data_IF_375696124150
#
_entry.id   IF_375696124150
#
_cell.length_a   1.000
_cell.length_b   1.000
_cell.length_c   1.000
_cell.angle_alpha   90.00
_cell.angle_beta   90.00
_cell.angle_gamma   90.00
#
_symmetry.space_group_name_H-M   'P 1'
#
loop_
_entity.id
_entity.type
_entity.pdbx_description
1 polymer ?
#
# COMPACT_ATOMS: atom_id res chain seq x y z
N UNK A 1 11.20 -29.09 5.28
CA UNK A 1 10.79 -28.14 5.65
C UNK A 1 9.82 -27.61 4.34
N UNK A 2 8.91 -27.91 4.32
CA UNK A 2 7.86 -27.18 3.62
C UNK A 2 7.79 -26.32 2.93
N UNK A 3 8.45 -25.21 1.71
CA UNK A 3 8.53 -23.94 1.34
C UNK A 3 7.14 -23.66 0.99
N UNK A 4 6.13 -23.29 2.25
CA UNK A 4 4.44 -22.69 1.54
C UNK A 4 4.36 -21.33 0.36
N UNK A 5 4.81 -21.27 -0.42
CA UNK A 5 5.49 -20.69 -1.17
C UNK A 5 3.77 -19.82 -1.36
N UNK A 6 3.86 -18.42 -1.16
CA UNK A 6 2.85 -17.69 -1.38
C UNK A 6 1.91 -17.98 -3.11
N UNK A 7 1.00 -19.05 -2.78
CA UNK A 7 0.15 -19.43 -4.13
C UNK A 7 -0.56 -17.88 -4.45
N UNK A 8 0.15 -17.50 -5.68
CA UNK A 8 -0.27 -16.48 -6.15
C UNK A 8 -1.11 -17.51 -7.23
N UNK A 9 -2.55 -17.03 -6.70
CA UNK A 9 -3.64 -17.99 -7.70
C UNK A 9 -3.97 -16.59 -9.07
N UNK A 10 -3.48 -17.45 -10.08
CA UNK A 10 -3.69 -17.07 -11.66
C UNK A 10 -5.43 -17.35 -11.79
N UNK A 11 -6.42 -15.67 -11.89
CA UNK A 11 -7.13 -15.87 -12.10
C UNK A 11 -7.59 -16.45 -13.16
N UNK A 12 -7.96 -17.69 -12.94
CA UNK A 12 -8.76 -18.21 -14.59
C UNK A 12 -10.23 -17.71 -14.68
N UNK A 13 -10.75 -16.51 -15.34
CA UNK A 13 -12.14 -16.06 -15.37
C UNK A 13 -13.15 -16.44 -15.96
N UNK A 14 -13.13 -17.41 -15.50
CA UNK A 14 -14.55 -18.71 -15.48
C UNK A 14 -15.17 -19.13 -14.60
N UNK A 15 -14.80 -18.64 -13.12
CA UNK A 15 -15.73 -19.18 -12.08
C UNK A 15 -15.51 -17.93 -11.25
N UNK A 16 -16.86 -17.91 -10.64
CA UNK A 16 -17.31 -16.81 -9.78
C UNK A 16 -16.18 -15.79 -9.64
N UNK A 17 -16.48 -13.97 -10.19
CA UNK A 17 -15.47 -13.39 -11.23
C UNK A 17 -15.26 -12.14 -9.45
N UNK A 18 -15.89 -12.04 -8.26
CA UNK A 18 -15.41 -11.31 -7.62
C UNK A 18 -14.20 -11.27 -6.90
N UNK A 19 -13.42 -12.63 -6.61
CA UNK A 19 -12.38 -13.11 -5.81
C UNK A 19 -11.50 -12.78 -6.70
N UNK A 20 -11.10 -12.15 -8.61
CA UNK A 20 -10.34 -11.76 -9.30
C UNK A 20 -9.44 -10.74 -8.95
N UNK A 21 -8.27 -10.31 -9.15
CA UNK A 21 -8.01 -8.57 -9.04
C UNK A 21 -8.38 -7.97 -10.22
N UNK A 22 -8.97 -7.08 -9.92
CA UNK A 22 -9.67 -5.87 -10.81
C UNK A 22 -8.88 -4.85 -10.87
N UNK A 23 -8.41 -4.45 -10.25
CA UNK A 23 -7.91 -2.98 -10.29
C UNK A 23 -6.84 -2.57 -8.76
N UNK A 24 -6.11 -1.36 -9.44
CA UNK A 24 -5.20 -0.54 -8.08
C UNK A 24 -5.24 0.65 -8.23
N UNK A 25 -5.01 1.26 -7.40
CA UNK A 25 -4.68 2.91 -7.62
C UNK A 25 -3.26 3.18 -7.39
N UNK A 26 -3.07 4.03 -8.28
CA UNK A 26 -1.92 5.03 -7.88
C UNK A 26 -1.76 6.51 -6.55
N UNK A 27 -1.18 6.31 -6.03
CA UNK A 27 -1.09 7.37 -4.73
C UNK A 27 0.02 8.07 -4.80
N UNK A 28 0.19 9.59 -4.13
CA UNK A 28 0.62 10.43 -3.56
C UNK A 28 0.41 10.92 -2.43
N UNK A 29 1.70 10.94 -1.62
CA UNK A 29 1.09 11.85 0.09
C UNK A 29 2.64 12.80 0.34
N UNK A 30 2.16 13.16 1.83
CA UNK A 30 3.05 13.63 2.26
C UNK A 30 2.86 13.68 3.71
N UNK A 31 3.85 14.02 4.70
CA UNK A 31 3.26 13.87 6.67
C UNK A 31 3.02 14.94 6.66
N UNK A 32 2.31 15.31 7.46
CA UNK A 32 2.87 16.77 7.98
C UNK A 32 4.87 17.37 8.83
N UNK A 33 4.71 19.02 8.45
CA UNK A 33 5.51 19.44 9.33
C UNK A 33 6.36 18.36 10.86
N UNK A 34 6.86 17.96 10.47
CA UNK A 34 7.46 17.43 11.75
C UNK A 34 8.34 18.76 12.68
N UNK A 35 8.84 18.24 14.00
CA UNK A 35 9.81 19.45 14.09
C UNK A 35 9.66 20.96 14.60
N UNK A 36 10.43 22.08 15.00
CA UNK A 36 10.31 23.25 14.48
C UNK A 36 11.61 23.61 14.54
N UNK A 37 11.71 25.25 14.34
CA UNK A 37 12.91 25.91 13.50
C UNK A 37 13.60 25.52 12.00
N UNK A 38 14.91 24.93 12.25
CA UNK A 38 15.51 24.42 10.92
C UNK A 38 15.30 23.05 10.48
N UNK A 39 14.74 22.69 11.98
CA UNK A 39 15.36 20.63 11.39
C UNK A 39 13.17 20.49 10.96
N UNK A 40 12.62 21.68 10.98
CA UNK A 40 10.98 21.33 10.40
C UNK A 40 11.33 20.97 9.40
N UNK A 41 10.45 19.83 9.15
CA UNK A 41 10.74 18.98 7.58
C UNK A 41 9.39 18.25 7.80
N UNK A 42 8.85 17.64 6.33
CA UNK A 42 8.11 16.66 5.84
C UNK A 42 9.03 15.54 5.53
N UNK A 43 8.12 14.19 5.23
CA UNK A 43 8.12 13.52 4.03
C UNK A 43 7.34 13.22 3.13
N UNK A 44 7.93 12.92 1.70
CA UNK A 44 6.77 12.67 1.02
C UNK A 44 6.81 10.84 0.79
N UNK A 45 5.87 10.78 -0.03
CA UNK A 45 5.34 9.04 -0.48
C UNK A 45 4.71 8.62 -1.47
N UNK A 46 5.30 7.95 -2.31
CA UNK A 46 4.22 7.82 -3.57
C UNK A 46 4.42 6.49 -3.85
N UNK A 47 3.21 5.63 -4.13
CA UNK A 47 3.57 4.17 -4.61
C UNK A 47 2.00 4.10 -4.88
N UNK A 48 1.98 2.63 -5.46
CA UNK A 48 0.36 1.86 -5.88
C UNK A 48 0.06 1.20 -4.34
N UNK A 49 -1.37 0.82 -4.38
CA UNK A 49 -2.30 -0.22 -3.63
C UNK A 49 -2.24 -1.51 -3.76
N UNK A 50 -2.73 -1.91 -2.59
CA UNK A 50 -2.82 -3.49 -2.80
C UNK A 50 -3.48 -3.52 -3.97
N UNK A 51 -4.15 -5.29 -4.23
CA UNK A 51 -5.19 -5.62 -5.04
C UNK A 51 -6.11 -5.49 -4.44
N UNK A 52 -7.76 -5.94 -4.81
CA UNK A 52 -8.61 -5.44 -4.59
C UNK A 52 -8.96 -6.26 -2.56
N UNK A 53 -9.45 -5.83 -1.55
CA UNK A 53 -9.67 -6.77 -0.29
C UNK A 53 -11.26 -6.64 -0.30
N UNK A 54 -11.77 -7.85 -0.81
CA UNK A 54 -13.39 -7.54 -0.73
C UNK A 54 -13.86 -7.24 0.53
N UNK A 55 -14.62 -6.42 0.91
CA UNK A 55 -15.59 -5.87 2.21
C UNK A 55 -16.43 -5.83 2.30
N UNK A 56 -17.81 -6.58 2.91
CA UNK A 56 -18.86 -6.73 2.85
C UNK A 56 -19.48 -6.37 1.28
N UNK A 57 -20.24 -5.27 1.10
CA UNK A 57 -20.70 -4.66 -0.20
C UNK A 57 -19.99 -4.05 -0.82
N UNK A 58 -18.38 -4.06 -1.04
CA UNK A 58 -17.63 -3.00 -0.88
C UNK A 58 -16.12 -3.80 -0.72
N UNK A 59 -15.17 -3.17 -1.46
CA UNK A 59 -13.72 -3.38 -0.86
C UNK A 59 -12.73 -2.40 -0.84
N UNK A 60 -11.93 -2.41 0.02
CA UNK A 60 -10.67 -1.63 0.09
C UNK A 60 -9.40 -1.60 -0.13
N UNK A 61 -8.66 -1.41 -0.48
CA UNK A 61 -6.88 -1.63 -0.43
C UNK A 61 -5.97 -0.92 0.27
N UNK A 62 -4.97 -2.31 0.54
CA UNK A 62 -3.98 -1.47 1.63
C UNK A 62 -2.84 -0.65 0.78
N UNK A 63 -2.30 0.29 1.87
CA UNK A 63 -0.99 1.01 1.57
C UNK A 63 0.03 0.73 2.38
N UNK A 64 1.09 0.42 2.03
CA UNK A 64 1.99 -0.24 2.58
C UNK A 64 3.24 0.31 2.36
N UNK A 65 4.33 1.35 2.70
CA UNK A 65 4.58 2.33 1.53
C UNK A 65 5.85 3.16 2.76
N UNK A 66 6.88 3.38 2.33
CA UNK A 66 8.24 3.79 2.99
C UNK A 66 8.11 5.26 2.28
N UNK A 67 8.07 6.44 3.28
CA UNK A 67 8.54 7.81 2.83
C UNK A 67 10.24 7.87 2.44
N UNK A 68 9.96 8.83 1.57
CA UNK A 68 11.71 9.55 1.52
C UNK A 68 12.46 9.70 2.65
N UNK A 69 13.64 9.27 2.21
CA UNK A 69 15.20 9.33 3.26
C UNK A 69 15.10 10.97 3.48
N UNK A 70 14.63 11.80 4.02
CA UNK A 70 15.54 13.10 4.16
C UNK A 70 15.91 13.11 5.82
N UNK A 71 16.74 14.29 6.44
CA UNK A 71 17.52 14.46 7.16
C UNK A 71 18.06 12.80 7.90
N UNK A 72 18.37 11.96 7.43
CA UNK A 72 18.81 10.59 7.79
C UNK A 72 18.22 9.51 8.15
N UNK A 73 16.82 9.91 8.31
CA UNK A 73 15.76 8.72 7.98
C UNK A 73 14.50 8.86 7.27
N UNK A 74 13.63 7.94 7.81
CA UNK A 74 12.25 7.72 6.98
C UNK A 74 11.42 6.97 8.03
N UNK A 75 9.85 6.98 7.66
CA UNK A 75 8.93 6.53 8.11
C UNK A 75 8.45 5.86 7.70
N UNK A 76 7.65 4.36 7.75
CA UNK A 76 6.81 3.49 7.12
C UNK A 76 5.45 3.87 7.43
N UNK A 77 4.63 3.66 6.54
CA UNK A 77 2.95 3.97 6.35
C UNK A 77 2.22 2.59 6.09
N UNK A 78 1.66 2.45 7.51
CA UNK A 78 0.55 0.97 6.77
C UNK A 78 -1.12 1.66 7.18
N UNK A 79 -1.66 1.17 6.07
CA UNK A 79 -3.50 1.67 6.23
C UNK A 79 -4.05 0.36 5.53
N UNK A 80 -5.26 0.27 5.46
CA UNK A 80 -6.06 -0.93 4.70
C UNK A 80 -7.57 0.15 4.83
#
# INVERSE_FOLDING_TARGET
MSDEGLRFKSCNCNENTDDCQTHVHEFLGSTQLAEQGEDRHNHRFAGVTSQVIPMGNSHVHAILVNTDFFLNHHHEIGVI
#
